data_IF_956962620970
#
_entry.id   IF_956962620970
#
_cell.length_a   1.000
_cell.length_b   1.000
_cell.length_c   1.000
_cell.angle_alpha   90.00
_cell.angle_beta   90.00
_cell.angle_gamma   90.00
#
_symmetry.space_group_name_H-M   'P 1'
#
loop_
_entity.id
_entity.type
_entity.pdbx_description
1 polymer ?
#
# COMPACT_ATOMS: atom_id res chain seq x y z
N UNK A 1 10.60 49.89 20.08
CA UNK A 1 11.09 49.59 19.17
C UNK A 1 9.82 47.87 19.13
N UNK A 2 8.65 48.05 18.76
CA UNK A 2 7.46 46.84 18.73
C UNK A 2 8.37 45.78 17.27
N UNK A 3 8.41 44.49 17.63
CA UNK A 3 8.92 43.41 16.77
C UNK A 3 7.52 43.08 15.53
N UNK A 4 7.63 43.46 14.64
CA UNK A 4 6.16 43.13 13.19
C UNK A 4 6.73 41.66 13.66
N UNK A 5 6.10 40.47 14.08
CA UNK A 5 6.42 39.32 13.45
C UNK A 5 5.98 39.18 12.04
N UNK A 6 6.65 38.19 11.31
CA UNK A 6 6.03 38.43 10.20
C UNK A 6 5.01 37.54 10.29
N UNK A 7 3.66 38.06 9.48
CA UNK A 7 2.14 37.87 8.97
C UNK A 7 2.00 36.58 7.99
N UNK A 8 2.29 35.75 8.65
CA UNK A 8 1.83 34.30 7.27
C UNK A 8 0.93 34.10 7.12
N UNK A 9 0.49 34.16 5.65
CA UNK A 9 -0.79 34.81 5.45
C UNK A 9 -1.64 32.99 5.31
N UNK A 10 -2.57 32.77 5.97
CA UNK A 10 -3.70 31.74 5.87
C UNK A 10 -2.97 31.25 4.13
N UNK A 11 -2.75 29.75 4.45
CA UNK A 11 -2.32 28.85 3.23
C UNK A 11 -1.28 28.94 2.87
N UNK A 12 -0.32 29.77 3.37
CA UNK A 12 1.32 29.63 2.45
C UNK A 12 2.28 28.34 2.87
N UNK A 13 1.47 27.99 3.86
CA UNK A 13 2.30 26.58 4.44
C UNK A 13 1.51 24.95 2.91
N UNK A 14 0.78 25.69 3.32
CA UNK A 14 -0.07 24.53 2.16
C UNK A 14 0.66 24.52 0.64
N UNK A 15 0.77 26.03 0.40
CA UNK A 15 0.95 25.99 -1.13
C UNK A 15 2.48 25.77 -1.47
N UNK A 16 2.84 26.01 -0.32
CA UNK A 16 4.69 25.51 0.06
C UNK A 16 4.80 23.90 -0.07
N UNK A 17 3.89 23.47 0.57
CA UNK A 17 3.87 22.22 0.36
C UNK A 17 3.32 21.19 -1.03
N UNK A 18 2.40 22.04 -1.51
CA UNK A 18 2.08 21.93 -2.95
C UNK A 18 2.94 22.22 -4.20
N UNK A 19 3.82 23.07 -3.88
CA UNK A 19 4.74 23.78 -4.73
C UNK A 19 5.98 22.63 -4.76
N UNK A 20 6.40 22.57 -3.48
CA UNK A 20 7.62 21.08 -3.08
C UNK A 20 7.26 19.66 -3.14
N UNK A 21 5.79 19.01 -3.76
CA UNK A 21 5.54 18.12 -4.56
C UNK A 21 5.84 17.86 -5.57
N UNK A 22 5.66 19.67 -6.59
CA UNK A 22 5.85 19.70 -7.87
C UNK A 22 7.21 20.22 -8.56
N UNK A 23 8.15 20.12 -7.25
CA UNK A 23 9.48 20.53 -7.61
C UNK A 23 10.48 18.71 -7.52
N UNK A 24 9.31 17.76 -7.20
CA UNK A 24 10.33 16.36 -7.21
C UNK A 24 9.86 15.83 -8.01
N UNK A 25 10.52 15.06 -8.98
CA UNK A 25 10.23 14.05 -9.70
C UNK A 25 9.47 13.07 -8.69
N UNK A 26 7.81 13.16 -10.00
CA UNK A 26 6.67 12.29 -9.65
C UNK A 26 6.50 11.15 -10.67
N UNK A 27 6.29 9.87 -10.68
CA UNK A 27 6.03 8.83 -11.84
C UNK A 27 5.07 9.15 -12.41
N UNK A 28 4.99 9.29 -13.69
CA UNK A 28 3.86 9.63 -14.79
C UNK A 28 2.69 8.41 -14.21
N UNK A 29 3.20 7.35 -13.98
CA UNK A 29 2.17 5.77 -14.03
C UNK A 29 1.08 6.53 -12.24
N UNK A 30 1.54 7.12 -11.46
CA UNK A 30 0.93 7.12 -10.20
C UNK A 30 0.02 8.84 -10.41
N UNK A 31 0.66 9.36 -11.28
CA UNK A 31 -0.20 10.80 -11.55
C UNK A 31 -0.75 11.05 -12.22
N UNK A 32 -1.17 10.12 -13.41
CA UNK A 32 -1.55 10.38 -14.41
C UNK A 32 -2.19 9.04 -14.97
N UNK A 33 -1.84 8.12 -15.25
CA UNK A 33 -1.62 6.90 -16.40
C UNK A 33 -2.71 5.91 -15.60
N UNK A 34 -2.37 5.28 -14.14
CA UNK A 34 -2.98 4.14 -13.64
C UNK A 34 -4.29 4.25 -13.01
N UNK A 35 -5.15 3.50 -12.93
CA UNK A 35 -6.19 3.80 -11.91
C UNK A 35 -6.20 3.79 -10.46
N UNK A 36 -6.79 4.12 -9.97
CA UNK A 36 -6.82 4.32 -8.46
C UNK A 36 -6.45 3.65 -7.72
N UNK A 37 -7.57 1.88 -8.06
CA UNK A 37 -7.34 0.78 -7.62
C UNK A 37 -6.11 0.06 -7.95
N UNK A 38 -5.45 0.61 -9.05
CA UNK A 38 -4.04 -0.04 -8.43
C UNK A 38 -2.77 1.03 -8.07
N UNK A 39 -3.32 2.19 -8.18
CA UNK A 39 -2.55 3.04 -7.30
C UNK A 39 -2.37 2.66 -5.46
N UNK A 40 -4.03 2.27 -4.82
CA UNK A 40 -4.12 2.21 -3.94
C UNK A 40 -3.65 0.84 -3.40
N UNK A 41 -3.12 -0.40 -4.65
CA UNK A 41 -2.62 -1.76 -4.63
C UNK A 41 -1.39 -1.61 -3.82
N UNK A 42 -0.50 -0.95 -4.66
CA UNK A 42 1.05 -0.02 -4.54
C UNK A 42 0.95 0.67 -3.32
N UNK A 43 0.33 1.15 -2.60
CA UNK A 43 0.33 2.26 -1.79
C UNK A 43 1.03 1.68 -0.14
N UNK A 44 2.00 2.78 0.25
CA UNK A 44 2.32 2.45 1.86
C UNK A 44 1.28 2.04 2.40
N UNK A 45 0.03 2.64 2.72
CA UNK A 45 -0.61 2.24 3.21
C UNK A 45 -1.44 0.88 2.86
N UNK A 46 -1.24 0.53 1.53
CA UNK A 46 -1.73 -0.93 1.70
C UNK A 46 -1.02 -1.67 1.97
N UNK A 47 0.65 -1.89 2.11
CA UNK A 47 1.87 -2.30 2.69
C UNK A 47 1.77 -2.24 3.63
N UNK A 48 1.81 -1.38 4.78
CA UNK A 48 1.43 -1.66 6.07
C UNK A 48 0.59 -1.74 6.62
N UNK A 49 -0.65 -1.88 6.76
CA UNK A 49 -1.85 -2.25 6.99
C UNK A 49 -2.00 -3.78 6.62
N UNK A 50 -1.29 -4.32 5.41
CA UNK A 50 -1.06 -5.85 5.06
C UNK A 50 -0.10 -6.36 6.53
N UNK A 51 1.12 -5.61 6.62
CA UNK A 51 1.46 -6.16 8.01
C UNK A 51 1.14 -6.39 8.79
N UNK A 52 0.37 -5.36 9.08
CA UNK A 52 -0.70 -5.54 10.43
C UNK A 52 -1.22 -6.69 10.45
N UNK A 53 -1.99 -7.02 8.99
CA UNK A 53 -3.24 -7.74 9.44
C UNK A 53 -1.97 -9.28 9.17
N UNK A 54 -0.87 -9.84 8.73
CA UNK A 54 -0.05 -10.80 8.89
C UNK A 54 0.03 -11.00 10.30
N UNK A 55 0.46 -10.27 10.62
CA UNK A 55 1.12 -9.90 12.38
C UNK A 55 -0.12 -10.68 13.29
N UNK A 56 -1.28 -10.21 12.44
CA UNK A 56 -2.71 -10.51 13.58
C UNK A 56 -2.70 -11.50 13.10
N UNK A 57 -2.79 -12.06 11.93
CA UNK A 57 -2.43 -13.67 11.53
C UNK A 57 -1.85 -14.38 12.13
N UNK A 58 -0.55 -14.08 12.12
CA UNK A 58 -0.04 -14.74 13.16
C UNK A 58 -0.40 -15.45 14.51
N UNK A 59 0.14 -13.90 15.21
CA UNK A 59 -0.73 -14.14 16.79
C UNK A 59 -1.96 -14.93 16.70
N UNK A 60 -2.90 -14.91 15.87
CA UNK A 60 -4.08 -15.95 15.84
C UNK A 60 -3.82 -17.05 15.85
N UNK A 61 -2.81 -17.67 14.57
CA UNK A 61 -2.56 -18.85 14.76
C UNK A 61 -1.84 -19.51 15.59
N UNK A 62 -1.13 -19.00 16.03
CA UNK A 62 -0.28 -19.43 17.47
C UNK A 62 -0.81 -19.37 18.30
N UNK A 63 -1.85 -18.59 18.70
CA UNK A 63 -2.75 -19.09 19.81
C UNK A 63 -3.87 -20.40 20.10
N UNK A 64 -4.19 -20.52 18.64
CA UNK A 64 -4.57 -21.67 18.30
C UNK A 64 -3.50 -22.65 18.58
N UNK A 65 -2.46 -22.49 18.15
CA UNK A 65 -1.63 -23.49 18.40
C UNK A 65 -1.31 -23.89 20.26
N UNK A 66 -1.83 -22.87 20.94
CA UNK A 66 -1.44 -23.21 21.99
C UNK A 66 -0.49 -22.29 22.97
N UNK A 67 -0.05 -21.38 22.50
CA UNK A 67 0.69 -20.10 22.72
C UNK A 67 -0.17 -19.25 23.42
N UNK A 68 0.27 -18.66 24.42
CA UNK A 68 -0.22 -17.70 25.54
C UNK A 68 -0.87 -16.61 24.91
N UNK A 69 -1.21 -16.06 24.47
CA UNK A 69 -1.90 -14.95 23.80
C UNK A 69 -3.39 -14.62 23.58
N UNK A 70 -3.43 -13.22 24.57
CA UNK A 70 -4.45 -13.00 25.31
C UNK A 70 -5.51 -12.35 23.78
N UNK A 71 -6.59 -12.85 24.09
CA UNK A 71 -8.02 -11.86 23.08
C UNK A 71 -7.49 -10.24 23.18
N UNK A 72 -7.76 -9.96 24.51
CA UNK A 72 -7.31 -8.78 24.44
C UNK A 72 -5.85 -7.67 23.17
N UNK A 73 -4.51 -8.67 23.56
CA UNK A 73 -3.78 -8.53 22.62
C UNK A 73 -4.21 -8.56 21.10
N UNK A 74 -5.04 -9.51 20.50
CA UNK A 74 -5.77 -9.84 19.55
C UNK A 74 -6.22 -8.34 18.77
N UNK A 75 -7.78 -7.89 19.90
CA UNK A 75 -8.60 -7.28 19.67
C UNK A 75 -7.85 -6.23 19.30
N UNK A 76 -6.68 -5.14 20.40
CA UNK A 76 -6.52 -4.64 20.31
C UNK A 76 -5.38 -3.88 18.53
N UNK A 77 -4.75 -5.58 18.48
CA UNK A 77 -3.82 -5.73 17.14
C UNK A 77 -4.97 -5.18 16.31
N UNK A 78 -6.16 -5.96 15.90
CA UNK A 78 -7.08 -5.62 14.66
C UNK A 78 -7.72 -4.59 14.62
N UNK A 79 -8.15 -3.19 15.87
CA UNK A 79 -8.24 -2.53 16.20
C UNK A 79 -7.35 -1.46 15.38
N UNK A 80 -6.33 -1.52 15.32
CA UNK A 80 -5.40 -0.90 15.31
C UNK A 80 -4.81 -1.09 13.96
N UNK A 81 -5.30 -1.99 12.87
CA UNK A 81 -4.44 -2.31 11.18
C UNK A 81 -4.46 -1.28 10.29
N UNK A 82 -5.27 -0.10 10.59
CA UNK A 82 -4.86 1.12 9.74
C UNK A 82 -4.48 2.26 10.41
N UNK A 83 -4.40 1.93 11.87
CA UNK A 83 -3.78 3.02 12.91
C UNK A 83 -2.36 3.30 12.60
N UNK A 84 -2.15 3.43 11.53
CA UNK A 84 -0.40 3.87 11.30
C UNK A 84 0.14 5.24 11.21
N UNK A 85 0.84 5.42 12.72
CA UNK A 85 1.23 6.28 12.42
C UNK A 85 2.87 6.38 11.65
N UNK A 86 2.63 6.99 10.59
CA UNK A 86 3.92 6.94 9.66
C UNK A 86 5.14 7.58 9.73
N UNK A 87 5.19 9.20 10.53
CA UNK A 87 6.25 9.92 11.60
C UNK A 87 6.77 9.09 12.09
N UNK A 88 6.03 8.09 13.10
CA UNK A 88 6.94 7.21 13.90
C UNK A 88 7.91 6.16 12.85
N UNK A 89 7.17 5.70 12.34
CA UNK A 89 7.90 4.83 11.84
C UNK A 89 9.14 5.25 11.14
N UNK A 90 9.02 6.12 10.01
CA UNK A 90 10.00 6.68 9.70
C UNK A 90 11.40 7.32 10.89
N UNK A 91 10.71 7.88 11.85
CA UNK A 91 11.68 7.92 13.16
C UNK A 91 12.59 6.66 13.72
N UNK A 92 11.38 5.61 13.78
CA UNK A 92 12.40 4.41 14.02
C UNK A 92 13.15 3.92 13.35
N UNK A 93 13.18 3.83 11.76
CA UNK A 93 13.49 3.53 10.94
C UNK A 93 15.01 4.25 10.50
N UNK A 94 15.01 5.25 11.11
CA UNK A 94 16.82 6.22 10.97
C UNK A 94 17.46 5.41 12.32
N UNK A 95 17.04 5.36 13.05
CA UNK A 95 17.67 4.68 13.94
C UNK A 95 17.55 3.44 13.94
N UNK A 96 17.12 2.48 14.02
CA UNK A 96 17.65 1.43 14.09
C UNK A 96 18.20 0.51 12.24
N UNK A 97 17.83 1.37 11.28
CA UNK A 97 18.39 0.95 9.66
C UNK A 97 17.39 0.11 9.81
N UNK A 98 16.11 -0.23 9.85
CA UNK A 98 15.66 -1.78 9.70
C UNK A 98 14.06 -1.06 9.39
N UNK A 99 13.41 -1.22 8.41
CA UNK A 99 12.42 -0.92 8.20
C UNK A 99 10.77 -1.73 9.04
N UNK A 100 11.10 -2.91 8.58
CA UNK A 100 10.27 -4.09 9.28
C UNK A 100 10.15 -3.45 11.17
N UNK A 101 11.66 -3.85 11.53
CA UNK A 101 11.74 -3.39 13.34
C UNK A 101 11.04 -2.13 13.34
N UNK A 102 11.45 -1.01 12.58
CA UNK A 102 10.83 0.13 12.75
C UNK A 102 8.97 -0.11 12.98
N UNK A 103 8.37 -1.21 12.23
CA UNK A 103 7.09 -0.73 12.40
C UNK A 103 6.35 -1.77 12.99
N UNK A 104 7.40 -2.73 13.55
CA UNK A 104 7.40 -4.05 14.77
C UNK A 104 7.18 -2.70 15.77
N UNK A 105 7.89 -1.96 16.23
CA UNK A 105 8.13 -1.10 17.55
C UNK A 105 6.79 -0.23 17.46
N UNK A 106 6.65 0.53 16.13
CA UNK A 106 5.51 1.60 15.91
C UNK A 106 3.87 1.13 16.13
N UNK A 107 3.54 -0.28 15.59
CA UNK A 107 2.99 -0.72 15.82
C UNK A 107 2.37 -1.32 17.45
N UNK A 108 3.73 -1.72 18.08
CA UNK A 108 3.17 -2.13 19.63
C UNK A 108 3.35 -0.69 19.94
N UNK A 109 3.78 0.24 20.02
CA UNK A 109 3.33 1.54 20.83
C UNK A 109 1.98 1.90 20.42
N UNK A 110 1.11 1.72 19.75
CA UNK A 110 -0.24 1.39 19.34
C UNK A 110 -0.71 0.52 20.06
N UNK A 111 -0.22 -0.99 20.38
CA UNK A 111 -0.76 -1.91 20.61
C UNK A 111 0.21 -2.46 21.78
N UNK A 112 0.08 -2.07 23.28
CA UNK A 112 1.16 -2.14 24.18
C UNK A 112 0.75 -3.45 24.63
N UNK A 113 -0.45 -3.68 24.99
CA UNK A 113 -0.83 -5.29 25.30
C UNK A 113 0.02 -5.99 24.02
N UNK A 114 -0.07 -6.25 22.90
CA UNK A 114 0.62 -7.10 22.05
C UNK A 114 1.61 -6.86 21.84
N UNK A 115 2.44 -5.50 22.25
CA UNK A 115 3.71 -5.10 22.05
C UNK A 115 5.11 -6.44 22.07
N UNK A 116 4.60 -7.37 23.20
CA UNK A 116 5.76 -8.43 22.96
C UNK A 116 5.74 -10.30 22.49
N UNK A 117 4.15 -9.98 21.67
CA UNK A 117 4.08 -11.00 20.87
C UNK A 117 4.06 -10.83 19.41
N UNK A 118 4.40 -9.18 18.99
CA UNK A 118 4.32 -8.83 17.22
C UNK A 118 5.16 -9.17 17.22
N UNK A 119 5.33 -10.21 15.47
CA UNK A 119 6.31 -10.70 14.94
C UNK A 119 7.34 -11.77 15.88
N UNK A 120 6.59 -12.52 16.82
CA UNK A 120 7.01 -13.49 17.45
C UNK A 120 7.42 -14.91 16.63
N UNK A 121 8.51 -15.69 17.08
CA UNK A 121 9.00 -16.72 15.99
C UNK A 121 9.38 -16.16 14.42
N UNK A 122 8.95 -15.01 13.68
CA UNK A 122 9.07 -14.79 12.53
C UNK A 122 10.45 -14.06 12.28
N UNK A 123 10.98 -14.27 10.68
CA UNK A 123 11.79 -13.04 10.06
C UNK A 123 10.66 -11.85 9.36
N UNK A 124 12.00 -11.01 9.03
CA UNK A 124 11.35 -9.82 7.97
C UNK A 124 11.12 -10.58 6.68
N UNK A 125 11.23 -11.34 6.26
CA UNK A 125 10.32 -12.38 4.76
C UNK A 125 8.60 -12.63 5.32
N UNK A 126 8.76 -12.87 6.36
CA UNK A 126 6.74 -13.10 6.97
C UNK A 126 6.06 -11.99 6.45
N UNK A 127 6.97 -10.92 6.42
CA UNK A 127 5.97 -9.42 6.23
C UNK A 127 5.81 -8.83 4.63
N UNK A 128 7.22 -8.82 4.35
CA UNK A 128 7.33 -8.17 3.32
C UNK A 128 7.05 -9.86 2.35
N UNK A 129 7.74 -10.38 2.25
CA UNK A 129 7.33 -11.31 1.09
C UNK A 129 6.24 -11.56 0.74
N UNK A 130 5.38 -12.31 1.28
CA UNK A 130 4.28 -12.91 1.81
C UNK A 130 2.74 -11.48 1.63
N UNK A 131 3.76 -10.13 1.72
CA UNK A 131 3.11 -8.85 1.34
C UNK A 131 2.54 -8.68 -0.11
N UNK A 132 3.79 -8.59 -0.93
CA UNK A 132 4.26 -8.54 -2.09
C UNK A 132 3.74 -9.89 -2.84
N UNK A 133 3.80 -10.93 -2.53
CA UNK A 133 2.83 -11.93 -3.30
C UNK A 133 0.86 -11.74 -3.23
N UNK A 134 0.46 -11.11 -2.18
CA UNK A 134 -0.92 -10.49 -1.67
C UNK A 134 -0.84 -9.12 -3.00
N UNK A 135 0.10 -8.87 -3.22
CA UNK A 135 0.01 -7.80 -4.00
C UNK A 135 0.19 -7.17 -5.33
N UNK A 136 0.88 -8.66 -5.68
CA UNK A 136 0.96 -9.07 -7.12
C UNK A 136 0.01 -9.88 -7.61
N UNK A 137 -0.96 -10.62 -6.45
CA UNK A 137 -2.05 -11.16 -6.76
C UNK A 137 -3.42 -10.24 -7.34
N UNK A 138 -3.31 -9.11 -6.22
CA UNK A 138 -4.57 -8.41 -6.21
C UNK A 138 -4.35 -7.70 -7.30
N UNK A 139 -2.72 -7.16 -7.74
CA UNK A 139 -3.11 -6.62 -9.16
C UNK A 139 -3.26 -7.50 -10.29
N UNK A 140 -3.14 -8.83 -10.12
CA UNK A 140 -3.21 -9.54 -11.09
C UNK A 140 -5.11 -9.56 -11.74
N UNK A 141 -5.46 -9.38 -10.23
CA UNK A 141 -7.00 -9.37 -10.06
C UNK A 141 -7.76 -8.27 -10.69
N UNK A 142 -6.81 -7.16 -10.32
CA UNK A 142 -7.40 -6.10 -10.85
C UNK A 142 -7.07 -5.88 -12.18
N UNK A 143 -6.45 -6.22 -13.38
CA UNK A 143 -6.03 -6.77 -14.82
C UNK A 143 -6.89 -7.51 -15.33
N UNK A 144 -7.39 -8.64 -14.70
CA UNK A 144 -8.22 -9.99 -15.56
C UNK A 144 -9.23 -9.36 -16.39
N UNK A 145 -10.12 -9.09 -15.26
CA UNK A 145 -11.62 -8.30 -15.94
C UNK A 145 -11.41 -6.88 -17.08
N UNK A 146 -10.34 -5.76 -16.93
CA UNK A 146 -9.91 -5.02 -17.32
C UNK A 146 -9.31 -5.59 -19.06
N UNK A 147 -8.82 -7.03 -19.08
CA UNK A 147 -8.13 -7.34 -20.00
C UNK A 147 -9.40 -8.25 -20.69
N UNK A 148 -10.30 -8.59 -19.85
CA UNK A 148 -11.21 -9.35 -20.64
C UNK A 148 -12.85 -8.56 -21.42
N UNK A 149 -12.71 -7.06 -20.95
CA UNK A 149 -13.47 -6.37 -21.57
C UNK A 149 -12.69 -5.91 -23.07
N UNK A 150 -11.51 -5.62 -22.96
CA UNK A 150 -10.46 -5.37 -24.34
C UNK A 150 -10.84 -6.47 -25.34
N UNK A 151 -10.61 -7.72 -24.89
CA UNK A 151 -10.95 -8.88 -25.79
C UNK A 151 -12.29 -8.83 -26.30
N UNK A 152 -13.22 -8.99 -24.99
CA UNK A 152 -15.24 -8.81 -25.61
C UNK A 152 -15.22 -7.30 -26.45
N UNK A 153 -14.68 -6.35 -26.26
CA UNK A 153 -14.90 -4.99 -26.99
C UNK A 153 -14.42 -5.56 -28.70
N UNK A 154 -12.83 -6.31 -29.05
CA UNK A 154 -12.83 -6.56 -30.15
C UNK A 154 -13.15 -7.76 -30.53
N UNK A 155 -13.51 -8.63 -29.92
CA UNK A 155 -14.01 -9.94 -30.66
C UNK A 155 -15.91 -9.28 -31.16
N UNK A 156 -16.42 -8.02 -30.29
CA UNK A 156 -17.44 -7.61 -30.68
C UNK A 156 -17.20 -7.21 -32.64
N UNK A 157 -16.39 -6.11 -32.30
CA UNK A 157 -15.95 -5.46 -33.41
C UNK A 157 -15.48 -6.33 -34.83
N UNK A 158 -14.85 -7.21 -34.41
CA UNK A 158 -14.33 -8.69 -35.15
C UNK A 158 -15.61 -9.22 -35.98
N UNK A 159 -16.98 -9.39 -35.09
CA UNK A 159 -17.82 -9.82 -35.08
C UNK A 159 -18.79 -9.32 -36.06
N UNK A 160 -19.13 -8.11 -35.65
CA UNK A 160 -19.87 -7.15 -36.77
C UNK A 160 -19.29 -6.83 -37.86
N UNK A 161 -18.02 -6.55 -38.01
CA UNK A 161 -16.49 -6.66 -39.23
C UNK A 161 -16.34 -7.90 -39.79
N UNK A 162 -17.24 -8.84 -39.94
CA UNK A 162 -16.73 -10.02 -40.21
C UNK A 162 -16.62 -10.35 -41.93
N UNK A 163 -17.79 -9.69 -42.41
CA UNK A 163 -17.85 -9.51 -43.96
C UNK A 163 -17.43 -8.23 -44.84
N UNK A 164 -16.61 -7.40 -43.87
CA UNK A 164 -16.48 -6.22 -45.04
C UNK A 164 -15.07 -6.32 -45.10
N UNK A 165 -15.02 -6.71 -46.49
CA UNK A 165 -13.56 -6.53 -47.65
C UNK A 165 -13.17 -5.51 -46.92
N UNK A 166 -11.57 -5.62 -46.86
CA UNK A 166 -10.66 -4.72 -46.61
C UNK A 166 -9.39 -4.87 -47.51
N UNK A 167 -8.60 -3.93 -47.71
CA UNK A 167 -7.17 -4.61 -47.87
C UNK A 167 -6.23 -4.94 -47.49
N UNK A 168 -5.60 -6.59 -47.66
CA UNK A 168 -4.80 -6.91 -46.96
C UNK A 168 -3.42 -5.91 -46.72
N UNK A 169 -2.73 -6.18 -45.96
CA UNK A 169 -1.42 -5.44 -46.06
C UNK A 169 -0.22 -6.58 -45.90
N UNK A 170 0.55 -7.10 -46.51
CA UNK A 170 1.68 -7.52 -46.23
C UNK A 170 3.12 -6.76 -46.46
N UNK A 171 4.27 -6.56 -45.20
CA UNK A 171 5.46 -5.50 -45.86
C UNK A 171 4.52 -4.03 -45.67
N UNK A 172 3.38 -3.68 -45.86
CA UNK A 172 2.54 -2.67 -45.47
C UNK A 172 2.47 -2.36 -47.22
N UNK A 173 2.58 -3.66 -48.05
CA UNK A 173 2.31 -2.54 -49.16
C UNK A 173 0.77 -4.21 -49.92
#
# INVERSE_FOLDING_TARGET
MAEIKPTTFPGEAEGKKKLATKATYQSALSTRYASEEMLYNFSELKKFSTWRKLWYNLAAAEKILGLSISDEALEEMKANIYNIDFDVAAAEERVRRHDVMAHVHAFGQCCPTAAGIIHSGATSCFVTDNTDLIIIRDGIDALLPKLGRCIHRLAKFAKENRALPTLGFTHLQ
#
